data_IF_615527496982
#
_entry.id   IF_615527496982
#
_cell.length_a   1.000
_cell.length_b   1.000
_cell.length_c   1.000
_cell.angle_alpha   90.00
_cell.angle_beta   90.00
_cell.angle_gamma   90.00
#
_symmetry.space_group_name_H-M   'P 1'
#
loop_
_entity.id
_entity.type
_entity.pdbx_description
1 polymer ?
#
# COMPACT_ATOMS: atom_id res chain seq x y z
N UNK A 1 18.06 6.84 8.36
CA UNK A 1 19.25 5.55 7.65
C UNK A 1 20.83 5.99 7.56
N UNK A 2 21.45 6.92 8.33
CA UNK A 2 22.23 7.11 8.53
C UNK A 2 23.67 6.21 9.90
N UNK A 3 22.21 5.38 10.37
CA UNK A 3 22.84 5.09 11.85
C UNK A 3 22.29 3.14 11.70
N UNK A 4 21.97 2.79 10.26
CA UNK A 4 21.57 1.91 10.13
C UNK A 4 23.35 1.19 9.49
N UNK A 5 23.36 -0.24 10.12
CA UNK A 5 24.08 -0.78 9.73
C UNK A 5 24.12 -1.37 8.14
N UNK A 6 25.27 -1.22 7.01
CA UNK A 6 25.28 -1.65 6.16
C UNK A 6 24.74 -3.43 6.06
N UNK A 7 23.92 -3.47 5.44
CA UNK A 7 22.96 -4.77 5.35
C UNK A 7 23.37 -4.77 3.37
N UNK A 8 23.16 -6.52 3.51
CA UNK A 8 23.35 -6.84 2.20
C UNK A 8 21.90 -6.66 1.26
N UNK A 9 20.49 -7.13 2.72
CA UNK A 9 19.24 -6.61 1.85
C UNK A 9 18.55 -6.41 3.33
N UNK A 10 17.66 -5.90 3.27
CA UNK A 10 16.52 -4.99 3.43
C UNK A 10 15.17 -5.48 3.25
N UNK A 11 14.64 -5.72 4.17
CA UNK A 11 12.74 -5.45 4.27
C UNK A 11 12.39 -4.06 4.69
N UNK A 12 11.20 -3.85 4.36
CA UNK A 12 10.41 -2.74 4.39
C UNK A 12 9.24 -2.90 4.32
N UNK A 13 8.31 -3.00 5.68
CA UNK A 13 6.88 -3.23 5.89
C UNK A 13 6.55 -1.83 5.96
N UNK A 14 5.24 -2.02 5.04
CA UNK A 14 4.81 -0.22 5.09
C UNK A 14 2.88 -0.85 4.53
N UNK A 15 2.04 -1.10 6.36
CA UNK A 15 1.10 -1.38 6.26
C UNK A 15 0.28 -0.07 6.97
N UNK A 16 -1.24 0.34 6.41
CA UNK A 16 -1.77 1.25 7.27
C UNK A 16 -0.62 3.07 6.97
N UNK A 17 -0.18 3.02 5.97
CA UNK A 17 0.67 4.23 5.97
C UNK A 17 0.86 4.68 4.79
N UNK A 18 0.96 4.18 3.71
CA UNK A 18 0.82 5.37 2.46
C UNK A 18 -0.09 5.91 2.18
N UNK A 19 -1.72 5.55 2.61
CA UNK A 19 -2.79 6.38 2.08
C UNK A 19 -3.21 7.10 2.45
N UNK A 20 -2.36 8.10 3.66
CA UNK A 20 -2.07 9.34 4.14
C UNK A 20 -0.80 10.14 3.34
N UNK A 21 -0.40 9.59 2.05
CA UNK A 21 1.13 10.39 1.69
C UNK A 21 -0.01 11.15 -0.06
N UNK A 22 0.40 11.97 -0.20
CA UNK A 22 0.18 12.54 -1.33
C UNK A 22 1.06 11.23 -2.66
N UNK A 23 0.12 11.28 -3.55
CA UNK A 23 1.56 10.94 -4.75
C UNK A 23 2.94 11.20 -4.89
N UNK A 24 3.16 12.32 -4.62
CA UNK A 24 4.41 12.83 -4.91
C UNK A 24 5.22 12.66 -3.64
N UNK A 25 4.54 12.42 -2.41
CA UNK A 25 5.35 11.82 -0.94
C UNK A 25 5.47 10.48 -0.99
N UNK A 26 4.78 9.94 -1.73
CA UNK A 26 4.69 8.27 -2.17
C UNK A 26 5.92 7.80 -2.73
N UNK A 27 5.76 8.56 -4.06
CA UNK A 27 6.93 8.85 -4.93
C UNK A 27 8.43 9.15 -4.16
N UNK A 28 8.55 10.21 -3.58
CA UNK A 28 9.65 10.55 -2.98
C UNK A 28 10.10 9.79 -1.69
N UNK A 29 9.12 9.14 -0.92
CA UNK A 29 9.69 7.86 0.19
C UNK A 29 9.91 6.37 -0.87
N UNK A 30 9.76 6.31 -2.08
CA UNK A 30 10.41 5.13 -2.50
C UNK A 30 11.53 5.36 -3.39
N UNK A 31 11.53 6.50 -3.64
CA UNK A 31 12.81 7.41 -4.14
C UNK A 31 14.21 7.33 -2.79
N UNK A 32 13.54 7.42 -1.82
CA UNK A 32 14.69 7.43 -0.57
C UNK A 32 14.87 6.18 -0.13
N UNK A 33 14.17 5.06 -0.54
CA UNK A 33 13.87 4.10 0.14
C UNK A 33 15.40 3.33 -1.08
N UNK A 34 15.42 3.25 -2.01
CA UNK A 34 16.04 2.42 -3.37
C UNK A 34 17.15 3.55 -2.84
N UNK A 35 17.44 4.89 -2.62
CA UNK A 35 18.81 5.64 -2.38
C UNK A 35 19.52 4.94 -1.32
N UNK A 36 18.56 4.79 -0.13
CA UNK A 36 19.18 4.38 1.37
C UNK A 36 19.84 3.00 0.90
N UNK A 37 19.14 2.12 0.39
CA UNK A 37 19.17 0.51 1.06
C UNK A 37 19.84 0.17 -0.50
N UNK A 38 21.01 -0.13 -0.97
CA UNK A 38 21.33 -1.05 -2.41
C UNK A 38 20.33 -1.86 -2.69
N UNK A 39 20.33 -3.00 -1.85
CA UNK A 39 19.00 -4.45 -2.28
C UNK A 39 18.07 -3.96 -1.15
N UNK A 40 17.14 -4.51 -1.87
CA UNK A 40 15.43 -4.22 -0.74
C UNK A 40 14.36 -5.27 -1.28
N UNK A 41 13.63 -5.43 0.05
CA UNK A 41 12.21 -6.02 -0.52
C UNK A 41 11.31 -4.77 0.08
N UNK A 42 10.31 -4.45 -0.44
CA UNK A 42 9.23 -3.65 0.15
C UNK A 42 7.71 -4.52 0.21
N UNK A 43 7.15 -4.64 1.35
CA UNK A 43 5.66 -5.16 1.57
C UNK A 43 5.06 -4.16 1.64
N UNK A 44 4.33 -3.59 0.74
CA UNK A 44 3.19 -2.22 1.01
C UNK A 44 1.88 -2.65 0.95
N UNK A 45 1.17 -2.02 1.31
CA UNK A 45 -0.50 -1.76 1.67
C UNK A 45 -0.43 -0.71 0.52
N UNK A 46 -1.65 -1.57 -0.59
CA UNK A 46 -2.20 -0.17 -1.66
C UNK A 46 -3.39 -0.62 -1.29
N UNK A 47 -4.05 0.67 -0.99
CA UNK A 47 -5.37 1.94 -0.71
C UNK A 47 -5.72 1.89 -2.26
N UNK A 48 -7.24 0.98 -2.27
CA UNK A 48 -8.24 1.15 -3.31
C UNK A 48 -8.82 3.04 -3.31
N UNK A 49 -8.39 3.72 -4.76
CA UNK A 49 -8.77 5.22 -4.64
C UNK A 49 -10.26 5.12 -4.33
N UNK A 50 -11.39 4.33 -4.87
CA UNK A 50 -12.79 4.74 -3.44
C UNK A 50 -12.57 4.64 -2.23
N UNK A 51 -11.94 3.76 -1.60
CA UNK A 51 -11.94 4.17 -0.21
C UNK A 51 -11.26 5.57 0.60
N UNK A 52 -10.37 6.15 -0.84
CA UNK A 52 -9.67 7.17 -0.24
C UNK A 52 -10.68 8.46 -0.67
N UNK A 53 -11.71 8.66 -1.45
CA UNK A 53 -12.67 9.34 -1.75
C UNK A 53 -13.65 9.21 -0.73
N UNK A 54 -13.95 8.34 0.39
CA UNK A 54 -14.97 7.90 1.04
C UNK A 54 -14.31 8.01 2.73
N UNK A 55 -13.34 8.88 2.59
CA UNK A 55 -12.49 8.90 3.94
C UNK A 55 -13.54 8.95 5.36
N UNK A 56 -14.86 9.51 5.36
CA UNK A 56 -15.33 9.58 6.11
C UNK A 56 -16.24 8.67 6.73
N UNK A 57 -16.02 7.64 6.09
CA UNK A 57 -16.70 6.42 5.99
C UNK A 57 -16.14 5.17 6.58
N UNK A 58 -14.60 5.67 6.94
CA UNK A 58 -13.61 4.47 7.56
C UNK A 58 -14.28 4.57 8.98
N UNK A 59 -14.09 3.05 9.72
CA UNK A 59 -14.49 3.19 10.95
C UNK A 59 -12.96 3.34 11.85
N UNK A 60 -11.74 3.38 11.37
CA UNK A 60 -10.76 3.51 11.77
C UNK A 60 -10.16 4.93 12.02
N UNK A 61 -11.07 5.85 11.18
CA UNK A 61 -10.44 7.15 11.05
C UNK A 61 -11.16 8.43 10.93
N UNK A 62 -12.52 7.80 11.20
CA UNK A 62 -13.95 8.75 11.40
C UNK A 62 -13.81 9.65 12.37
N UNK A 63 -13.29 9.14 13.67
CA UNK A 63 -12.86 9.87 14.66
C UNK A 63 -11.43 10.78 15.23
N UNK A 64 -10.71 10.84 13.88
CA UNK A 64 -9.77 11.86 13.95
C UNK A 64 -9.92 12.73 12.43
N UNK A 65 -8.56 13.93 12.32
CA UNK A 65 -8.46 14.70 11.69
C UNK A 65 -7.90 13.86 10.72
N UNK A 66 -7.44 12.93 10.32
CA UNK A 66 -6.41 11.63 9.07
C UNK A 66 -7.67 11.88 7.97
N UNK A 67 -6.92 12.14 6.75
CA UNK A 67 -7.80 11.85 5.83
C UNK A 67 -6.92 11.22 4.65
N UNK A 68 -7.12 10.25 4.03
CA UNK A 68 -6.75 9.16 2.68
C UNK A 68 -6.36 10.05 1.87
N UNK A 69 -4.98 10.38 0.90
CA UNK A 69 -4.53 11.53 0.34
C UNK A 69 -4.97 10.77 -1.24
N UNK A 70 -4.10 9.40 -1.22
CA UNK A 70 -3.82 8.84 -2.57
C UNK A 70 -4.00 7.40 -2.35
N UNK A 71 -4.28 6.85 -3.40
CA UNK A 71 -5.05 5.38 -3.71
C UNK A 71 -3.91 5.07 -5.01
N UNK A 72 -4.44 3.64 -4.91
CA UNK A 72 -3.64 2.99 -6.11
C UNK A 72 -4.54 1.88 -6.61
N UNK A 73 -4.96 1.31 -7.85
CA UNK A 73 -5.28 0.28 -8.49
C UNK A 73 -4.52 -1.33 -8.68
N UNK A 74 -3.19 -0.50 -8.78
CA UNK A 74 -2.34 -1.90 -8.54
C UNK A 74 -0.76 -1.43 -8.75
N UNK A 75 0.04 -2.28 -7.79
CA UNK A 75 1.43 -1.98 -7.71
C UNK A 75 2.04 -1.43 -8.90
N UNK A 76 1.77 -1.69 -10.42
CA UNK A 76 2.19 -1.50 -10.99
C UNK A 76 2.17 0.18 -11.60
N UNK A 77 1.24 1.03 -10.46
CA UNK A 77 1.76 2.59 -10.70
C UNK A 77 2.65 2.91 -9.56
N UNK A 78 3.13 2.34 -8.73
CA UNK A 78 4.56 2.33 -8.21
C UNK A 78 5.79 2.51 -8.93
N UNK A 79 5.89 1.65 -9.45
CA UNK A 79 6.61 1.20 -10.92
C UNK A 79 7.16 2.34 -11.78
N UNK A 80 5.60 3.43 -11.87
CA UNK A 80 5.70 4.30 -12.92
C UNK A 80 6.48 5.42 -11.83
N UNK A 81 6.07 5.37 -10.27
CA UNK A 81 6.68 6.29 -9.53
C UNK A 81 7.94 6.11 -9.40
N UNK A 82 8.60 4.89 -9.60
CA UNK A 82 10.01 4.41 -9.00
C UNK A 82 10.48 3.52 -9.37
N UNK A 83 11.11 3.63 -10.74
CA UNK A 83 11.10 2.35 -12.07
C UNK A 83 12.22 1.35 -11.74
N UNK A 84 13.45 1.77 -10.45
CA UNK A 84 14.20 0.51 -9.72
C UNK A 84 13.33 -0.41 -9.48
N UNK A 85 11.81 -0.61 -9.13
CA UNK A 85 11.61 -1.38 -8.16
C UNK A 85 10.44 -2.65 -9.50
N UNK A 86 10.52 -3.75 -8.56
CA UNK A 86 10.01 -4.65 -9.68
C UNK A 86 8.82 -5.77 -8.60
N UNK A 87 7.78 -5.21 -9.22
CA UNK A 87 6.35 -6.05 -8.56
C UNK A 87 7.18 -7.85 -9.24
N UNK A 88 6.74 -8.52 -7.63
CA UNK A 88 6.65 -9.62 -7.49
C UNK A 88 5.22 -10.16 -7.39
N UNK A 89 4.85 -9.97 -6.76
CA UNK A 89 3.25 -10.53 -6.41
C UNK A 89 2.59 -8.94 -5.84
N UNK A 90 0.79 -9.12 -5.91
CA UNK A 90 0.22 -8.63 -5.17
C UNK A 90 -1.22 -9.52 -5.06
N UNK A 91 -1.61 -9.04 -3.91
CA UNK A 91 -2.71 -10.07 -3.47
C UNK A 91 -3.83 -9.32 -2.76
N UNK A 92 -5.27 -9.30 -2.98
CA UNK A 92 -6.08 -8.52 -2.96
C UNK A 92 -6.35 -9.18 -1.63
N UNK A 93 -7.38 -8.29 -0.32
CA UNK A 93 -7.85 -8.93 0.86
C UNK A 93 -9.27 -9.35 0.28
N UNK A 94 -9.90 -9.63 -0.36
CA UNK A 94 -11.20 -10.25 -1.14
C UNK A 94 -11.66 -11.31 -0.77
N UNK A 95 -10.17 -12.18 -0.67
CA UNK A 95 -10.59 -13.89 -0.17
C UNK A 95 -10.32 -13.76 0.91
N UNK A 96 -9.84 -12.68 1.73
CA UNK A 96 -9.51 -13.20 3.03
C UNK A 96 -11.01 -12.56 3.98
N UNK A 97 -11.58 -11.31 3.02
CA UNK A 97 -12.75 -10.75 3.72
C UNK A 97 -13.99 -11.56 3.32
N UNK A 98 -14.17 -12.61 2.59
CA UNK A 98 -14.68 -13.81 2.49
C UNK A 98 -14.97 -14.69 3.92
N UNK A 99 -14.03 -14.94 4.30
CA UNK A 99 -13.74 -15.77 5.77
C UNK A 99 -13.95 -15.24 7.25
N UNK A 100 -14.68 -14.00 7.35
CA UNK A 100 -14.62 -13.20 8.41
C UNK A 100 -15.81 -12.93 8.50
N UNK A 101 -16.79 -12.83 7.95
CA UNK A 101 -17.89 -12.21 8.28
C UNK A 101 -18.93 -12.02 6.94
N UNK A 102 -20.20 -11.98 7.43
CA UNK A 102 -21.41 -12.40 5.97
C UNK A 102 -21.46 -10.91 5.40
N UNK A 103 -21.16 -10.11 6.13
CA UNK A 103 -21.08 -8.40 5.28
C UNK A 103 -19.70 -8.65 4.76
N UNK A 104 -18.56 -8.96 5.32
CA UNK A 104 -17.32 -9.10 4.46
C UNK A 104 -17.61 -10.00 3.23
N UNK A 105 -18.70 -10.83 2.87
CA UNK A 105 -18.57 -11.98 1.68
C UNK A 105 -19.69 -11.20 1.34
N UNK A 106 -20.91 -10.33 1.17
CA UNK A 106 -21.82 -9.55 0.50
C UNK A 106 -20.70 -8.43 -0.06
N UNK A 107 -19.80 -7.66 0.19
CA UNK A 107 -18.87 -6.60 0.01
C UNK A 107 -18.08 -7.33 -1.15
N UNK A 108 -17.19 -8.64 -0.83
CA UNK A 108 -16.76 -8.70 -1.35
C UNK A 108 -17.08 -9.43 -3.12
N UNK A 109 -18.27 -9.77 -3.20
CA UNK A 109 -19.17 -10.28 -3.98
C UNK A 109 -19.56 -9.30 -5.07
N UNK A 110 -20.15 -8.15 -4.33
CA UNK A 110 -20.61 -7.00 -4.88
C UNK A 110 -19.33 -6.16 -5.65
N UNK A 111 -18.47 -6.31 -4.87
CA UNK A 111 -16.95 -4.76 -5.49
C UNK A 111 -15.72 -5.66 -5.34
N UNK A 112 -15.98 -6.81 -5.43
CA UNK A 112 -14.08 -7.92 -6.02
C UNK A 112 -13.18 -6.90 -6.00
N UNK A 113 -13.68 -5.49 -6.98
CA UNK A 113 -12.18 -4.93 -7.37
C UNK A 113 -11.98 -3.56 -6.68
N UNK A 114 -12.66 -3.35 -5.51
CA UNK A 114 -12.44 -2.35 -4.06
C UNK A 114 -11.61 -2.40 -3.29
N UNK A 115 -11.26 -4.08 -3.21
CA UNK A 115 -10.61 -3.68 -1.73
C UNK A 115 -9.30 -3.75 -1.75
N UNK A 116 -8.34 -3.05 -0.64
CA UNK A 116 -7.15 -3.27 -0.56
C UNK A 116 -6.35 -4.52 -1.13
N UNK A 117 -5.51 -4.18 -1.11
CA UNK A 117 -4.32 -5.03 -1.71
C UNK A 117 -3.20 -5.07 -0.72
N UNK A 118 -2.05 -6.31 -1.08
CA UNK A 118 -0.82 -6.34 -0.14
C UNK A 118 -0.47 -6.34 -1.54
N UNK A 119 1.03 -5.48 -1.78
CA UNK A 119 2.29 -5.94 -3.02
C UNK A 119 3.21 -6.30 -2.63
N UNK A 120 3.84 -6.99 -2.99
CA UNK A 120 5.47 -7.11 -2.82
C UNK A 120 6.59 -7.06 -3.37
N UNK A 121 7.37 -5.64 -3.69
CA UNK A 121 8.40 -5.48 -4.44
C UNK A 121 9.41 -5.68 -4.10
N UNK A 122 10.35 -5.87 -5.27
CA UNK A 122 12.19 -5.60 -4.95
C UNK A 122 12.82 -4.43 -5.90
N UNK A 123 13.66 -4.03 -4.73
CA UNK A 123 14.98 -3.12 -5.84
C UNK A 123 16.41 -3.56 -5.64
#
# INVERSE_FOLDING_TARGET
TKDLPERNMTIVVMEGVLEYFTKEQVQTCLHMLCDSFKHGFLLAELHHPFLSKNTKHHDAIKHTNATFQWGTKSGKEYIELEPRLSLLSEHSYHEEMKKYSIRGKLFAFFFPNLNNRLALFKW
#
